data_IF_794931604677
#
_entry.id   IF_794931604677
#
_cell.length_a   1.000
_cell.length_b   1.000
_cell.length_c   1.000
_cell.angle_alpha   90.00
_cell.angle_beta   90.00
_cell.angle_gamma   90.00
#
_symmetry.space_group_name_H-M   'P 1'
#
loop_
_entity.id
_entity.type
_entity.pdbx_description
1 polymer ?
#
# COMPACT_ATOMS: atom_id res chain seq x y z
N UNK A 1 -3.23 21.42 6.69
CA UNK A 1 -4.19 22.26 6.52
C UNK A 1 -4.35 21.82 8.03
N UNK A 2 -4.76 23.16 8.92
CA UNK A 2 -5.48 22.98 10.51
C UNK A 2 -6.91 22.38 9.90
N UNK A 3 -7.42 21.62 10.55
CA UNK A 3 -8.84 21.00 10.08
C UNK A 3 -9.85 21.38 11.60
N UNK A 4 -10.41 22.61 11.29
CA UNK A 4 -11.78 22.66 12.37
C UNK A 4 -12.85 21.68 11.75
N UNK A 5 -12.85 20.48 12.12
CA UNK A 5 -14.10 19.79 11.61
C UNK A 5 -15.20 20.57 13.25
N UNK A 6 -15.45 21.52 12.84
CA UNK A 6 -16.49 22.54 13.51
C UNK A 6 -17.77 21.48 13.83
N UNK A 7 -17.66 20.79 15.05
CA UNK A 7 -19.11 20.64 15.85
C UNK A 7 -20.55 20.88 15.13
N UNK A 8 -20.90 20.18 13.65
CA UNK A 8 -22.19 20.53 13.21
C UNK A 8 -22.83 18.97 13.11
N UNK A 9 -21.98 17.95 13.66
CA UNK A 9 -22.73 16.86 13.78
C UNK A 9 -24.19 16.11 14.66
N UNK A 10 -23.96 17.56 15.30
CA UNK A 10 -25.06 17.20 16.68
C UNK A 10 -25.86 17.99 16.76
N UNK A 11 -26.40 18.74 15.50
CA UNK A 11 -27.65 19.17 15.71
C UNK A 11 -29.10 18.83 14.74
N UNK A 12 -29.06 17.47 14.20
CA UNK A 12 -30.14 16.92 13.70
C UNK A 12 -30.38 15.67 13.83
N UNK A 13 -29.79 15.08 15.25
CA UNK A 13 -30.65 13.86 16.17
C UNK A 13 -32.16 14.04 15.76
N UNK A 14 -32.95 13.67 14.33
CA UNK A 14 -34.03 13.15 14.56
C UNK A 14 -33.96 11.84 14.87
N UNK A 15 -34.76 10.90 16.16
CA UNK A 15 -35.10 9.78 16.37
C UNK A 15 -35.60 9.01 15.14
N UNK A 16 -35.00 8.57 14.65
CA UNK A 16 -35.61 7.58 13.42
C UNK A 16 -34.38 6.23 13.28
N UNK A 17 -34.35 5.72 14.46
CA UNK A 17 -33.85 3.95 14.06
C UNK A 17 -34.75 3.64 12.56
N UNK A 18 -34.30 4.33 11.81
CA UNK A 18 -34.05 3.47 10.35
C UNK A 18 -32.99 2.15 10.45
N UNK A 19 -33.21 1.03 10.23
CA UNK A 19 -31.83 -0.30 9.76
C UNK A 19 -32.07 0.03 8.76
N UNK A 20 -31.03 0.87 8.23
CA UNK A 20 -31.22 1.03 6.81
C UNK A 20 -30.52 -0.28 6.10
N UNK A 21 -31.25 -1.12 5.96
CA UNK A 21 -30.93 -2.47 5.45
C UNK A 21 -29.89 -1.76 3.97
N UNK A 22 -28.26 -1.79 4.37
CA UNK A 22 -27.28 -1.24 3.22
C UNK A 22 -27.78 -1.57 2.46
N UNK A 23 -28.04 -0.82 0.79
CA UNK A 23 -27.86 -1.15 -0.49
C UNK A 23 -26.57 -1.47 -1.13
N UNK A 24 -26.54 -2.41 -1.55
CA UNK A 24 -25.73 -3.31 -2.69
C UNK A 24 -25.51 -2.02 -3.81
N UNK A 25 -24.24 -1.56 -4.64
CA UNK A 25 -24.37 -1.92 -6.00
C UNK A 25 -24.47 -2.83 -6.77
N UNK A 26 -25.96 -1.93 -7.55
CA UNK A 26 -25.83 -3.12 -8.86
C UNK A 26 -24.70 -3.53 -9.47
N UNK A 27 -24.93 -4.95 -9.66
CA UNK A 27 -23.62 -5.79 -10.20
C UNK A 27 -23.52 -5.38 -11.66
N UNK A 28 -24.24 -4.98 -12.50
CA UNK A 28 -24.21 -4.01 -13.90
C UNK A 28 -23.22 -2.78 -13.47
N UNK A 29 -23.91 -1.24 -12.64
CA UNK A 29 -23.20 -0.46 -12.33
C UNK A 29 -21.89 -0.74 -12.06
N UNK A 30 -21.09 -1.38 -11.50
CA UNK A 30 -19.99 -1.96 -10.75
C UNK A 30 -19.20 -2.84 -11.70
N UNK A 31 -19.33 -3.28 -12.70
CA UNK A 31 -19.05 -3.66 -13.61
C UNK A 31 -18.83 -2.49 -14.58
N UNK A 32 -19.53 -1.85 -14.98
CA UNK A 32 -19.29 -0.56 -15.85
C UNK A 32 -18.21 0.34 -15.10
N UNK A 33 -18.39 0.62 -13.47
CA UNK A 33 -17.43 1.25 -12.84
C UNK A 33 -16.00 1.03 -12.95
N UNK A 34 -15.69 -0.40 -12.78
CA UNK A 34 -14.25 -1.00 -12.34
C UNK A 34 -13.27 -0.57 -13.82
N UNK A 35 -12.21 -0.30 -13.27
CA UNK A 35 -11.09 0.01 -14.54
C UNK A 35 -11.11 -0.73 -15.02
N UNK A 36 -11.15 -0.32 -16.67
CA UNK A 36 -9.83 -1.41 -17.79
C UNK A 36 -8.61 -0.54 -17.94
N UNK A 37 -7.77 -1.09 -17.25
CA UNK A 37 -6.68 -0.65 -17.28
C UNK A 37 -5.64 -1.17 -18.79
N UNK A 38 -5.12 -0.68 -19.88
CA UNK A 38 -4.00 -0.99 -20.64
C UNK A 38 -3.06 -1.42 -19.45
N UNK A 39 -2.76 -2.60 -20.02
CA UNK A 39 -1.56 -3.06 -19.33
C UNK A 39 -0.59 -2.97 -20.09
N UNK A 40 0.87 -2.89 -19.74
CA UNK A 40 1.69 -2.45 -19.74
C UNK A 40 2.52 -3.52 -19.09
N UNK A 41 3.81 -4.30 -19.38
CA UNK A 41 4.80 -5.15 -19.51
C UNK A 41 5.87 -4.73 -20.08
N UNK A 42 7.53 -4.79 -18.82
CA UNK A 42 8.46 -4.81 -19.16
C UNK A 42 9.73 -5.83 -18.40
N UNK A 43 10.20 -6.57 -19.41
CA UNK A 43 11.22 -7.45 -18.69
C UNK A 43 12.61 -7.58 -18.77
N UNK A 44 12.59 -7.22 -17.76
CA UNK A 44 14.23 -7.60 -17.42
C UNK A 44 15.05 -8.95 -16.91
N UNK A 45 16.46 -9.19 -17.60
CA UNK A 45 17.15 -10.24 -16.96
C UNK A 45 16.81 -11.30 -17.84
N UNK A 46 17.48 -12.56 -17.50
CA UNK A 46 17.58 -13.58 -18.60
C UNK A 46 17.97 -14.83 -17.43
N UNK A 47 17.50 -14.91 -15.81
CA UNK A 47 17.42 -15.58 -15.23
C UNK A 47 17.14 -17.26 -15.21
N UNK A 48 17.07 -18.46 -14.61
CA UNK A 48 16.35 -18.86 -14.49
C UNK A 48 15.91 -19.55 -12.81
N UNK A 49 16.05 -18.76 -12.18
CA UNK A 49 15.80 -18.97 -11.22
C UNK A 49 14.70 -18.65 -10.17
N UNK A 50 13.75 -17.34 -10.93
CA UNK A 50 12.74 -17.48 -11.19
C UNK A 50 12.53 -16.03 -11.13
N UNK A 51 10.85 -15.32 -10.80
CA UNK A 51 11.04 -14.04 -11.26
C UNK A 51 10.41 -13.03 -9.85
N UNK A 52 11.01 -12.00 -9.93
CA UNK A 52 10.30 -10.89 -9.12
C UNK A 52 9.36 -10.13 -10.21
N UNK A 53 8.12 -9.26 -9.41
CA UNK A 53 7.42 -8.76 -10.32
C UNK A 53 7.16 -7.81 -9.48
N UNK A 54 7.14 -6.39 -10.03
CA UNK A 54 6.52 -5.70 -9.21
C UNK A 54 5.35 -4.87 -10.18
N UNK A 55 4.14 -4.70 -9.50
CA UNK A 55 3.24 -4.32 -9.65
C UNK A 55 2.77 -2.61 -9.48
N UNK A 56 2.45 -1.70 -10.51
CA UNK A 56 1.30 -0.96 -10.05
C UNK A 56 0.37 -0.71 -10.84
N UNK A 57 -0.96 -1.28 -9.74
CA UNK A 57 -2.02 -1.56 -10.60
C UNK A 57 -2.68 -0.39 -10.72
N UNK A 58 -3.67 0.53 -11.64
CA UNK A 58 -4.41 1.30 -11.25
C UNK A 58 -6.11 0.71 -10.84
N UNK A 59 -6.65 1.26 -9.71
CA UNK A 59 -7.70 1.09 -8.71
C UNK A 59 -8.29 2.38 -8.69
N UNK A 60 -9.77 2.06 -8.68
CA UNK A 60 -10.15 3.42 -8.01
C UNK A 60 -10.89 2.81 -7.37
N UNK A 61 -12.34 3.64 -6.27
CA UNK A 61 -13.00 3.13 -5.59
C UNK A 61 -13.90 2.03 -5.55
N UNK A 62 -14.48 1.57 -6.54
CA UNK A 62 -15.19 0.64 -6.98
C UNK A 62 -14.41 -0.35 -7.10
N UNK A 63 -13.13 -0.74 -7.28
CA UNK A 63 -12.29 -1.65 -6.91
C UNK A 63 -12.39 -2.58 -6.14
N UNK A 64 -12.75 -1.34 -4.39
CA UNK A 64 -12.93 -1.54 -3.18
C UNK A 64 -14.71 -2.18 -3.08
N UNK A 65 -15.52 -1.93 -3.57
CA UNK A 65 -16.34 -1.84 -3.61
C UNK A 65 -16.65 -3.44 -2.72
N UNK A 66 -16.26 -4.43 -3.17
CA UNK A 66 -16.42 -5.68 -2.50
C UNK A 66 -15.14 -6.12 -2.80
N UNK A 67 -15.21 -6.93 -2.16
CA UNK A 67 -14.01 -8.48 -1.71
C UNK A 67 -13.41 -8.86 -3.51
N UNK A 68 -14.56 -9.38 -4.01
CA UNK A 68 -14.68 -9.70 -5.44
C UNK A 68 -14.34 -8.85 -6.22
N UNK A 69 -14.52 -7.49 -6.17
CA UNK A 69 -14.18 -6.25 -6.89
C UNK A 69 -13.05 -6.33 -6.90
N UNK A 70 -12.24 -6.69 -5.39
CA UNK A 70 -10.71 -6.39 -5.30
C UNK A 70 -9.78 -7.06 -6.03
N UNK A 71 -10.30 -8.43 -6.20
CA UNK A 71 -9.62 -9.69 -5.96
C UNK A 71 -9.73 -9.41 -7.57
N UNK A 72 -10.83 -9.32 -8.47
CA UNK A 72 -11.03 -9.29 -9.56
C UNK A 72 -10.05 -8.34 -10.56
N UNK A 73 -10.06 -7.30 -9.78
CA UNK A 73 -8.64 -5.65 -10.16
C UNK A 73 -7.15 -6.26 -10.43
N UNK A 74 -7.05 -7.23 -9.26
CA UNK A 74 -5.66 -7.62 -8.50
C UNK A 74 -5.29 -8.51 -9.88
N UNK A 75 -6.06 -9.87 -9.81
CA UNK A 75 -6.50 -11.16 -10.50
C UNK A 75 -5.70 -10.92 -12.21
N UNK A 76 -6.25 -9.84 -12.55
CA UNK A 76 -5.94 -9.18 -14.27
C UNK A 76 -4.28 -9.14 -14.69
N UNK A 77 -3.71 -8.45 -13.20
CA UNK A 77 -2.30 -8.58 -13.32
C UNK A 77 -1.47 -9.56 -13.30
N UNK A 78 -2.01 -10.74 -11.99
CA UNK A 78 -1.43 -12.07 -12.12
C UNK A 78 -1.88 -12.79 -13.39
N UNK A 79 -2.86 -12.54 -13.88
CA UNK A 79 -3.23 -13.41 -15.21
C UNK A 79 -1.87 -12.96 -16.09
N UNK A 80 -2.23 -11.73 -16.39
CA UNK A 80 -1.25 -11.19 -17.62
C UNK A 80 0.28 -11.54 -17.24
N UNK A 81 0.44 -11.37 -16.31
CA UNK A 81 2.06 -11.97 -15.87
C UNK A 81 1.99 -13.31 -16.32
N UNK A 82 1.22 -14.33 -16.05
CA UNK A 82 0.92 -15.93 -16.67
C UNK A 82 0.70 -15.79 -18.01
N UNK A 83 -0.34 -14.90 -18.35
CA UNK A 83 -0.14 -15.54 -20.47
C UNK A 83 0.85 -15.26 -20.77
N UNK A 84 1.87 -14.14 -20.24
CA UNK A 84 3.03 -13.88 -20.99
C UNK A 84 4.40 -14.80 -20.55
N UNK A 85 3.57 -15.87 -19.76
CA UNK A 85 5.42 -16.51 -18.96
C UNK A 85 6.25 -15.83 -18.12
N UNK A 86 6.03 -14.89 -17.30
CA UNK A 86 6.22 -14.26 -16.02
C UNK A 86 6.29 -15.37 -14.80
N UNK A 87 5.48 -16.03 -15.03
CA UNK A 87 5.44 -16.98 -13.23
C UNK A 87 6.11 -18.46 -13.48
N UNK A 88 6.81 -18.39 -12.87
CA UNK A 88 7.86 -19.46 -12.19
C UNK A 88 7.22 -20.21 -11.01
N UNK A 89 6.11 -21.32 -10.75
CA UNK A 89 5.51 -21.89 -10.13
C UNK A 89 6.77 -22.11 -8.57
N UNK A 90 6.65 -21.48 -7.55
CA UNK A 90 6.76 -21.52 -6.11
C UNK A 90 8.11 -20.70 -6.22
N UNK A 91 8.32 -20.01 -7.22
CA UNK A 91 9.88 -19.47 -7.38
C UNK A 91 9.73 -17.81 -8.46
N UNK A 92 8.15 -17.68 -8.03
CA UNK A 92 7.65 -15.84 -7.96
C UNK A 92 7.30 -15.34 -6.83
N UNK A 93 7.68 -13.80 -6.96
CA UNK A 93 7.46 -13.12 -6.15
C UNK A 93 7.09 -11.68 -6.39
N UNK A 94 5.23 -11.49 -6.13
CA UNK A 94 4.73 -10.43 -6.64
C UNK A 94 5.32 -9.28 -5.58
N UNK A 95 5.22 -7.54 -5.95
CA UNK A 95 5.54 -7.03 -4.48
C UNK A 95 4.16 -5.87 -5.36
N UNK A 96 3.27 -5.39 -4.27
CA UNK A 96 2.39 -4.29 -4.58
C UNK A 96 2.43 -3.02 -3.91
N UNK A 97 1.92 -1.99 -4.29
CA UNK A 97 2.35 -1.36 -3.86
C UNK A 97 1.81 -0.36 -1.96
N UNK A 98 2.27 0.36 -1.43
CA UNK A 98 1.51 0.98 -0.36
C UNK A 98 0.13 1.49 -0.91
N UNK A 99 -0.41 0.87 0.55
CA UNK A 99 -2.03 1.46 0.76
C UNK A 99 -2.61 1.10 0.55
N UNK A 100 -2.79 -0.22 -0.53
CA UNK A 100 -3.21 -1.07 -0.98
C UNK A 100 -4.48 -1.48 -0.57
N UNK A 101 -4.26 -2.09 0.99
CA UNK A 101 -4.84 -2.91 1.95
C UNK A 101 -5.89 -1.65 2.23
N UNK A 102 -5.57 0.03 2.74
CA UNK A 102 -6.23 0.46 3.25
C UNK A 102 -7.51 0.84 3.36
N UNK A 103 -7.71 0.53 1.41
CA UNK A 103 -9.13 1.51 0.80
C UNK A 103 -9.98 0.07 1.60
N UNK A 104 -9.70 -0.84 2.03
CA UNK A 104 -10.62 -1.60 2.54
C UNK A 104 -11.28 -1.37 3.03
N UNK A 105 -11.66 -0.17 4.14
CA UNK A 105 -12.35 0.72 4.83
C UNK A 105 -13.41 0.70 4.33
N UNK A 106 -13.78 0.63 2.85
CA UNK A 106 -15.28 1.15 2.51
C UNK A 106 -15.91 -0.75 1.61
N UNK A 107 -15.57 -1.44 2.09
CA UNK A 107 -15.54 -2.72 1.45
C UNK A 107 -16.86 -3.34 1.86
N UNK A 108 -18.16 -4.09 1.17
CA UNK A 108 -18.96 -3.53 1.47
C UNK A 108 -19.97 -2.88 2.24
N UNK A 109 -19.70 -1.45 2.00
CA UNK A 109 -20.34 -0.71 2.45
C UNK A 109 -21.74 -0.20 1.87
N UNK A 110 -22.63 0.58 2.22
CA UNK A 110 -23.63 1.22 0.96
C UNK A 110 -23.05 1.57 -0.34
N UNK A 111 -23.96 1.76 -0.76
CA UNK A 111 -24.29 2.40 -2.55
C UNK A 111 -23.76 3.93 -2.30
N UNK A 112 -24.33 4.48 -1.15
CA UNK A 112 -24.16 5.79 -0.87
C UNK A 112 -22.73 6.50 -0.81
N UNK A 113 -22.20 5.54 -0.50
CA UNK A 113 -20.67 6.04 -0.25
C UNK A 113 -19.67 6.10 -1.68
N UNK A 114 -19.82 5.64 -2.69
CA UNK A 114 -19.49 4.89 -3.69
C UNK A 114 -20.03 6.11 -4.77
N UNK A 115 -20.97 7.23 -4.47
CA UNK A 115 -21.75 8.10 -5.38
C UNK A 115 -21.46 9.25 -5.15
N UNK A 116 -20.49 9.18 -3.40
CA UNK A 116 -20.01 10.61 -3.36
C UNK A 116 -18.44 11.17 -4.39
N UNK A 117 -18.51 12.30 -4.28
CA UNK A 117 -17.59 13.18 -5.36
C UNK A 117 -15.76 13.06 -4.70
N UNK A 118 -15.61 13.40 -3.04
CA UNK A 118 -14.57 13.60 -2.24
C UNK A 118 -14.83 12.48 -1.48
N UNK A 119 -13.09 12.28 -1.09
CA UNK A 119 -12.69 11.18 0.05
C UNK A 119 -13.61 11.56 1.32
N UNK A 120 -13.32 12.79 1.90
CA UNK A 120 -14.21 13.91 2.92
C UNK A 120 -15.80 13.25 3.24
N UNK A 121 -16.57 13.14 1.69
CA UNK A 121 -17.60 13.15 1.76
C UNK A 121 -18.07 11.54 2.06
N UNK A 122 -17.14 10.33 1.21
CA UNK A 122 -17.06 8.95 1.74
C UNK A 122 -17.03 8.86 3.13
N UNK A 123 -15.72 9.52 3.47
CA UNK A 123 -15.71 9.37 4.83
C UNK A 123 -16.86 9.38 5.80
N UNK A 124 -17.72 10.89 5.91
CA UNK A 124 -18.92 11.20 6.56
C UNK A 124 -19.93 10.27 6.29
N UNK A 125 -20.20 9.80 5.16
CA UNK A 125 -21.32 8.51 4.95
C UNK A 125 -20.82 7.54 5.35
N UNK A 126 -19.44 7.20 5.53
CA UNK A 126 -19.22 5.91 6.23
C UNK A 126 -19.17 6.09 7.65
N UNK A 127 -19.00 7.57 8.37
CA UNK A 127 -19.77 7.09 9.79
C UNK A 127 -21.05 7.66 9.78
N UNK A 128 -21.92 8.19 9.18
CA UNK A 128 -23.01 7.82 9.19
C UNK A 128 -23.89 6.49 9.12
N UNK A 129 -23.27 5.97 8.35
CA UNK A 129 -23.84 5.02 8.08
C UNK A 129 -23.45 3.88 9.00
N UNK A 130 -22.34 3.67 9.72
CA UNK A 130 -21.65 2.76 10.78
C UNK A 130 -21.64 3.77 12.51
N UNK A 131 -23.13 4.78 12.64
CA UNK A 131 -22.83 5.50 13.37
C UNK A 131 -22.77 4.91 15.40
N UNK A 132 -23.69 4.28 15.36
CA UNK A 132 -23.82 3.44 16.29
C UNK A 132 -22.05 2.86 17.18
N UNK A 133 -21.74 2.06 15.85
CA UNK A 133 -20.23 1.00 15.80
C UNK A 133 -18.88 2.92 16.25
N UNK A 134 -19.41 3.25 15.26
CA UNK A 134 -18.69 4.25 15.47
C UNK A 134 -18.39 5.59 16.71
N UNK A 135 -19.46 5.83 17.46
CA UNK A 135 -19.86 6.78 18.84
C UNK A 135 -19.20 5.47 19.63
N UNK A 136 -19.51 4.13 19.42
CA UNK A 136 -18.89 3.44 20.49
C UNK A 136 -17.38 3.08 20.53
N UNK A 137 -16.38 3.22 19.61
CA UNK A 137 -15.58 3.14 19.34
C UNK A 137 -14.36 4.36 19.84
N UNK A 138 -15.08 5.54 19.01
CA UNK A 138 -14.67 7.36 19.63
C UNK A 138 -14.86 7.28 21.26
N UNK A 139 -16.18 6.09 22.03
CA UNK A 139 -15.93 6.98 22.97
C UNK A 139 -15.24 6.03 23.71
N UNK A 140 -15.03 4.81 23.50
CA UNK A 140 -14.69 3.68 24.78
C UNK A 140 -13.21 2.58 23.88
N UNK A 141 -12.89 3.20 22.86
CA UNK A 141 -11.42 2.92 22.35
C UNK A 141 -10.77 3.30 23.36
N UNK A 142 -9.03 2.80 23.13
CA UNK A 142 -8.15 4.02 23.43
C UNK A 142 -7.95 4.81 22.18
N UNK A 143 -7.74 6.02 22.50
CA UNK A 143 -6.85 7.03 21.75
C UNK A 143 -5.49 7.18 21.70
N UNK A 144 -4.60 6.85 20.60
CA UNK A 144 -2.84 6.78 20.62
C UNK A 144 -2.54 8.27 19.79
N UNK A 145 -3.72 8.88 19.05
CA UNK A 145 -4.01 9.67 18.16
C UNK A 145 -3.76 11.62 18.12
N UNK A 146 -3.39 12.33 17.44
CA UNK A 146 -3.91 13.68 17.71
C UNK A 146 -5.23 13.49 16.95
N UNK A 147 -4.90 13.00 15.50
CA UNK A 147 -6.54 12.90 14.62
C UNK A 147 -7.13 11.74 15.43
N UNK A 148 -7.90 11.70 16.48
CA UNK A 148 -8.22 10.77 16.51
C UNK A 148 -9.82 10.41 15.97
N UNK A 149 -10.01 11.17 14.79
CA UNK A 149 -11.42 10.54 13.78
C UNK A 149 -10.81 9.76 12.84
N UNK A 150 -9.82 9.68 12.08
CA UNK A 150 -9.28 8.95 11.39
C UNK A 150 -8.87 7.44 12.49
N UNK A 151 -8.14 7.96 13.36
CA UNK A 151 -8.05 6.46 14.33
C UNK A 151 -9.07 5.70 14.29
N UNK A 152 -10.19 6.29 14.91
CA UNK A 152 -11.51 5.85 15.22
C UNK A 152 -11.99 4.86 14.00
N UNK A 153 -11.85 5.62 12.66
CA UNK A 153 -12.55 5.02 11.36
C UNK A 153 -11.62 3.46 11.57
N UNK A 154 -9.90 3.58 10.89
CA UNK A 154 -9.85 2.64 11.01
C UNK A 154 -10.02 1.44 11.69
N UNK A 155 -10.19 1.66 13.07
CA UNK A 155 -10.08 0.89 14.16
C UNK A 155 -11.45 0.26 14.00
N UNK A 156 -13.06 0.74 13.75
CA UNK A 156 -14.10 0.70 13.77
C UNK A 156 -13.74 -0.96 12.38
N UNK A 157 -12.89 -0.50 11.60
CA UNK A 157 -12.96 -1.44 10.67
C UNK A 157 -12.19 -2.57 10.30
N UNK A 158 -11.21 -2.35 11.30
CA UNK A 158 -9.67 -3.28 11.31
C UNK A 158 -10.29 -4.84 11.24
N UNK A 159 -11.49 -5.17 11.89
CA UNK A 159 -11.33 -6.40 11.37
C UNK A 159 -11.61 -7.07 9.98
N UNK A 160 -12.86 -6.29 9.66
CA UNK A 160 -13.39 -6.46 8.25
C UNK A 160 -11.89 -5.91 7.38
N UNK A 161 -11.28 -4.92 7.23
CA UNK A 161 -10.29 -4.86 6.58
C UNK A 161 -8.94 -6.16 6.28
N UNK A 162 -8.58 -6.50 7.58
CA UNK A 162 -7.67 -8.04 7.78
C UNK A 162 -8.31 -8.77 7.05
N UNK A 163 -10.17 -9.13 7.47
CA UNK A 163 -9.98 -10.51 6.68
C UNK A 163 -10.75 -10.24 5.15
N UNK A 164 -10.88 -9.45 5.24
CA UNK A 164 -10.69 -9.29 3.27
C UNK A 164 -9.43 -8.98 2.75
N UNK A 165 -8.51 -8.20 3.39
CA UNK A 165 -6.99 -8.33 2.99
C UNK A 165 -5.87 -9.71 3.06
N UNK A 166 -6.62 -10.57 3.85
CA UNK A 166 -6.14 -11.84 3.67
C UNK A 166 -6.32 -12.82 2.57
N UNK A 167 -7.76 -12.65 2.89
CA UNK A 167 -8.75 -13.57 1.92
C UNK A 167 -8.06 -13.44 0.41
N UNK A 168 -8.03 -11.79 0.23
CA UNK A 168 -8.03 -12.01 -1.22
C UNK A 168 -6.23 -12.66 -1.75
N UNK A 169 -5.42 -12.07 -0.58
CA UNK A 169 -4.16 -12.40 -0.92
C UNK A 169 -3.89 -14.07 -0.55
N UNK A 170 -4.47 -14.37 0.05
CA UNK A 170 -4.15 -15.77 0.32
C UNK A 170 -4.66 -16.76 -1.22
N UNK A 171 -5.54 -16.02 -1.83
CA UNK A 171 -6.58 -16.66 -2.56
C UNK A 171 -5.31 -16.17 -3.92
N UNK A 172 -5.15 -15.28 -4.57
CA UNK A 172 -3.94 -14.96 -5.39
C UNK A 172 -3.00 -15.91 -5.53
N UNK A 173 -2.04 -15.76 -3.68
CA UNK A 173 -1.00 -16.12 -3.87
C UNK A 173 -1.18 -17.88 -4.06
N UNK A 174 -2.14 -18.83 -3.47
CA UNK A 174 -2.34 -20.25 -3.87
C UNK A 174 -3.05 -20.41 -5.04
N UNK A 175 -3.78 -19.41 -6.01
CA UNK A 175 -3.84 -19.73 -7.37
C UNK A 175 -2.73 -19.51 -8.51
N UNK A 176 -1.98 -18.78 -8.20
CA UNK A 176 -1.23 -18.77 -9.55
C UNK A 176 0.29 -19.25 -8.62
N UNK A 177 0.02 -19.73 -7.63
CA UNK A 177 1.36 -20.18 -6.75
C UNK A 177 2.50 -19.69 -6.44
N UNK A 178 2.53 -18.50 -5.78
CA UNK A 178 3.48 -17.16 -6.15
C UNK A 178 3.55 -16.74 -4.50
N UNK A 179 4.70 -16.37 -4.51
CA UNK A 179 5.31 -15.56 -3.29
C UNK A 179 4.52 -13.68 -2.97
N UNK A 180 3.59 -13.36 -2.44
CA UNK A 180 3.16 -12.32 -2.61
C UNK A 180 3.98 -11.08 -1.35
N UNK A 181 4.57 -9.93 -1.43
CA UNK A 181 4.53 -8.71 -0.88
C UNK A 181 3.36 -7.66 -0.91
N UNK A 182 2.12 -8.00 -0.11
CA UNK A 182 1.00 -7.75 -0.17
C UNK A 182 0.76 -6.05 -0.15
N UNK A 183 1.60 -5.23 -0.19
CA UNK A 183 1.69 -3.87 -0.63
C UNK A 183 1.80 -3.37 1.51
N UNK A 184 0.79 -2.61 1.32
CA UNK A 184 0.56 -2.85 2.51
C UNK A 184 -0.65 -2.03 3.63
N UNK A 185 -1.31 -2.06 4.58
CA UNK A 185 -2.51 -1.95 5.01
C UNK A 185 -2.32 -1.09 6.59
N UNK A 186 -2.86 -0.23 6.96
CA UNK A 186 -3.70 0.44 8.29
C UNK A 186 -4.40 -0.63 8.92
N UNK A 187 -3.56 -1.06 10.43
CA UNK A 187 -4.27 -1.73 11.27
C UNK A 187 -3.96 -1.36 12.84
N UNK A 188 -4.76 -1.66 13.98
CA UNK A 188 -4.05 -1.34 14.98
C UNK A 188 -3.46 -2.61 15.48
N UNK A 189 -1.96 -2.29 15.73
CA UNK A 189 -1.16 -2.97 15.99
C UNK A 189 -1.13 -4.69 15.65
N UNK A 190 -0.96 -5.05 14.65
CA UNK A 190 -1.65 -5.91 14.17
C UNK A 190 -0.63 -7.83 14.72
N UNK A 191 -0.78 -8.56 15.06
CA UNK A 191 -0.25 -9.87 14.93
C UNK A 191 -0.70 -11.04 14.24
N UNK A 192 0.07 -11.83 13.84
CA UNK A 192 -0.40 -13.26 13.22
C UNK A 192 -0.13 -14.34 14.19
N UNK A 193 -1.88 -14.93 14.47
CA UNK A 193 -2.14 -16.01 15.64
C UNK A 193 -2.53 -16.99 14.73
N UNK A 194 -1.47 -18.53 14.16
CA UNK A 194 -2.31 -19.64 14.22
C UNK A 194 -2.90 -18.93 12.41
N UNK A 195 -1.78 -18.42 12.07
CA UNK A 195 -1.86 -18.10 10.28
C UNK A 195 -3.00 -17.19 9.43
N UNK A 196 -3.63 -16.52 11.13
CA UNK A 196 -4.75 -15.28 10.76
C UNK A 196 -3.74 -13.91 11.00
N UNK A 197 -4.17 -13.06 10.35
CA UNK A 197 -3.89 -11.48 10.99
C UNK A 197 -4.36 -11.19 11.66
N UNK A 198 -4.76 -10.74 12.92
CA UNK A 198 -5.24 -10.21 13.83
C UNK A 198 -5.16 -8.95 14.54
N UNK A 199 -6.01 -8.16 13.85
CA UNK A 199 -5.79 -6.61 14.96
C UNK A 199 -5.56 -6.41 16.54
N UNK A 200 -5.55 -5.77 16.79
CA UNK A 200 -5.47 -5.80 18.45
C UNK A 200 -5.89 -3.80 18.67
N UNK A 201 -5.78 -3.72 20.15
CA UNK A 201 -6.41 -2.54 20.65
C UNK A 201 -5.40 -1.50 20.50
N UNK A 202 -4.18 -2.00 20.01
CA UNK A 202 -2.73 -1.01 19.98
C UNK A 202 -3.10 0.05 19.06
N UNK A 203 -2.09 0.93 19.00
CA UNK A 203 -1.78 1.69 17.74
C UNK A 203 -2.22 1.52 16.51
N UNK A 204 -2.56 2.49 15.58
CA UNK A 204 -2.33 1.91 14.17
C UNK A 204 -0.94 2.51 14.28
N UNK A 205 -0.69 1.33 12.99
CA UNK A 205 0.77 0.92 12.33
C UNK A 205 0.04 1.22 10.50
N UNK A 206 1.15 1.07 9.65
CA UNK A 206 1.42 1.35 8.33
C UNK A 206 1.79 0.02 8.39
N UNK A 207 1.83 -1.48 8.29
CA UNK A 207 2.11 -3.09 7.74
C UNK A 207 2.04 -3.70 6.64
N UNK A 208 3.09 -4.08 5.96
CA UNK A 208 2.97 -4.82 4.98
C UNK A 208 3.39 -6.60 5.62
N UNK A 209 2.72 -7.59 4.73
CA UNK A 209 2.89 -8.70 5.05
C UNK A 209 3.33 -9.46 3.60
N UNK A 210 3.77 -10.68 3.74
CA UNK A 210 4.41 -11.47 3.20
C UNK A 210 3.41 -12.84 3.04
N UNK A 211 2.84 -12.86 2.10
CA UNK A 211 2.09 -14.29 1.40
C UNK A 211 3.16 -15.49 1.20
N UNK A 212 3.12 -16.90 0.70
CA UNK A 212 3.37 -17.65 1.04
C UNK A 212 2.52 -18.49 -0.36
N UNK A 213 3.21 -19.29 -1.60
CA UNK A 213 3.05 -19.95 -2.29
C UNK A 213 1.83 -20.27 -2.47
N UNK A 214 1.65 -21.25 -1.03
CA UNK A 214 0.42 -21.79 -0.48
C UNK A 214 -0.65 -21.12 0.14
N UNK A 215 -0.42 -19.90 -0.15
CA UNK A 215 -1.63 -18.96 0.60
C UNK A 215 -1.85 -18.72 1.90
N UNK A 216 -0.41 -19.13 2.85
CA UNK A 216 0.25 -19.08 4.19
C UNK A 216 0.25 -17.41 4.51
N UNK A 217 0.02 -16.95 5.29
CA UNK A 217 0.89 -15.64 5.55
C UNK A 217 1.53 -15.75 6.53
N UNK A 218 2.69 -14.94 6.32
CA UNK A 218 3.90 -14.89 7.32
C UNK A 218 3.82 -14.79 8.76
N UNK A 219 4.21 -15.72 9.75
CA UNK A 219 4.23 -14.52 11.15
C UNK A 219 4.76 -13.64 11.50
N UNK A 220 5.71 -13.14 10.61
CA UNK A 220 6.32 -12.01 10.65
C UNK A 220 5.97 -10.72 10.13
N UNK A 221 5.80 -9.45 10.58
CA UNK A 221 5.03 -8.32 9.87
C UNK A 221 6.05 -6.86 9.74
N UNK A 222 6.06 -7.00 8.99
CA UNK A 222 7.21 -5.45 8.30
C UNK A 222 6.50 -4.30 8.90
N UNK A 223 6.96 -3.56 9.60
CA UNK A 223 5.90 -2.02 10.19
C UNK A 223 7.14 -0.82 9.37
N UNK A 224 5.96 0.08 9.15
CA UNK A 224 7.12 1.29 8.26
C UNK A 224 7.62 2.06 9.55
N UNK A 225 8.97 2.48 9.20
CA UNK A 225 9.83 2.82 10.10
C UNK A 225 9.63 4.47 10.88
N UNK A 226 9.39 4.98 9.12
CA UNK A 226 9.02 6.70 9.31
C UNK A 226 8.18 6.80 8.64
N UNK A 227 6.86 6.99 9.46
CA UNK A 227 5.76 7.38 8.68
C UNK A 227 5.54 9.46 8.71
N UNK A 228 5.16 9.57 7.41
CA UNK A 228 5.12 11.14 7.30
C UNK A 228 4.31 12.10 7.89
N UNK A 229 4.50 13.24 7.98
CA UNK A 229 3.86 14.26 9.12
C UNK A 229 2.54 14.15 8.97
N UNK A 230 2.01 13.60 7.92
CA UNK A 230 0.47 13.83 7.73
C UNK A 230 0.27 12.06 8.46
N UNK A 231 0.51 11.47 8.31
CA UNK A 231 0.46 9.59 8.80
C UNK A 231 0.85 10.38 10.32
N UNK A 232 1.79 10.95 11.20
CA UNK A 232 2.13 10.72 12.48
C UNK A 232 0.70 11.28 13.15
N UNK A 233 0.27 11.98 12.39
CA UNK A 233 -1.46 12.68 13.28
C UNK A 233 -2.21 11.06 14.11
N UNK A 234 -1.83 10.29 13.15
CA UNK A 234 -2.22 8.81 13.68
C UNK A 234 -1.74 7.45 13.60
N UNK A 235 -0.86 7.03 12.95
CA UNK A 235 0.20 5.88 12.79
C UNK A 235 1.11 6.45 14.12
N UNK A 236 1.67 4.72 14.79
CA UNK A 236 3.15 4.91 15.34
C UNK A 236 3.93 4.05 14.68
N UNK A 237 5.09 4.41 14.55
CA UNK A 237 6.75 3.77 14.11
C UNK A 237 6.14 2.57 14.02
N UNK A 238 7.12 1.60 13.08
CA UNK A 238 7.62 0.75 13.82
C UNK A 238 9.41 1.05 14.18
N UNK A 239 9.75 -0.06 14.70
CA UNK A 239 10.81 -0.23 15.55
C UNK A 239 12.26 -0.81 14.83
N UNK A 240 13.33 -0.06 14.45
CA UNK A 240 14.33 -0.54 14.30
C UNK A 240 14.63 -2.05 14.62
N UNK A 241 15.29 -2.91 13.75
CA UNK A 241 15.54 -4.59 14.27
C UNK A 241 14.91 -5.35 14.56
N UNK A 242 13.56 -4.85 14.45
CA UNK A 242 12.57 -5.83 14.25
C UNK A 242 11.83 -6.40 13.10
N UNK A 243 12.33 -5.40 11.81
CA UNK A 243 11.73 -6.14 10.13
C UNK A 243 12.11 -7.24 10.05
N UNK A 244 11.31 -8.11 9.45
CA UNK A 244 11.77 -9.69 9.61
C UNK A 244 12.35 -9.58 7.60
N UNK A 245 13.31 -10.47 7.60
CA UNK A 245 14.07 -11.01 6.31
C UNK A 245 13.27 -12.32 5.71
N UNK A 246 12.61 -12.00 4.59
CA UNK A 246 11.46 -13.37 4.29
C UNK A 246 12.87 -14.13 3.49
N UNK A 247 13.08 -15.09 3.75
CA UNK A 247 13.70 -16.45 3.17
C UNK A 247 12.95 -17.07 2.45
N UNK A 248 13.20 -16.10 0.79
CA UNK A 248 12.40 -16.92 -0.24
C UNK A 248 13.64 -17.91 -1.09
N UNK A 249 12.96 -18.52 -1.97
CA UNK A 249 13.60 -19.22 -3.11
C UNK A 249 14.45 -18.55 -3.79
N UNK A 250 14.07 -17.36 -4.18
CA UNK A 250 15.36 -16.31 -4.73
C UNK A 250 16.44 -15.43 -4.03
N UNK A 251 16.15 -15.30 -2.47
CA UNK A 251 16.90 -15.57 -1.96
C UNK A 251 16.68 -14.25 -0.44
N UNK A 252 17.29 -13.68 0.22
CA UNK A 252 16.65 -13.10 1.46
C UNK A 252 15.89 -12.12 1.03
N UNK A 253 15.02 -11.54 0.98
CA UNK A 253 13.83 -10.56 0.82
C UNK A 253 13.67 -9.79 2.40
N UNK A 254 14.35 -8.22 1.76
CA UNK A 254 13.82 -7.13 2.82
C UNK A 254 13.17 -6.23 2.06
N UNK A 255 11.58 -5.76 2.92
CA UNK A 255 10.83 -4.78 2.74
C UNK A 255 10.85 -3.07 3.12
N UNK A 256 10.82 -2.21 2.45
CA UNK A 256 11.03 -1.10 3.15
C UNK A 256 9.91 -0.08 3.03
N UNK A 257 8.72 0.22 3.38
CA UNK A 257 7.79 1.05 3.49
C UNK A 257 7.75 2.69 3.02
N UNK A 258 7.80 2.85 1.82
CA UNK A 258 7.90 4.02 1.24
C UNK A 258 8.90 4.94 1.53
N UNK A 259 8.36 5.99 2.44
CA UNK A 259 9.63 6.91 3.22
C UNK A 259 10.75 6.07 3.84
N UNK A 260 10.66 5.01 4.28
CA UNK A 260 11.55 4.25 5.03
C UNK A 260 12.83 4.19 4.13
N UNK A 261 12.75 3.94 2.76
CA UNK A 261 13.69 3.77 1.52
C UNK A 261 14.41 5.35 1.44
N UNK A 262 13.88 6.46 2.01
CA UNK A 262 14.37 7.66 1.94
C UNK A 262 15.68 7.53 3.08
N UNK A 263 15.72 7.03 4.11
CA UNK A 263 16.39 7.34 5.62
C UNK A 263 17.64 6.27 5.21
N UNK A 264 19.27 6.41 5.77
CA UNK A 264 20.35 5.85 6.02
C UNK A 264 20.22 4.87 6.66
N UNK A 265 19.84 4.94 7.95
CA UNK A 265 19.30 3.82 8.80
C UNK A 265 18.66 2.45 8.28
N UNK A 266 17.49 2.68 7.74
CA UNK A 266 17.10 1.36 7.39
C UNK A 266 18.19 0.57 5.90
N UNK A 267 18.93 1.56 5.44
CA UNK A 267 19.72 1.03 4.52
C UNK A 267 20.78 -0.34 5.71
N UNK A 268 21.55 0.33 6.38
CA UNK A 268 22.33 -0.25 7.74
C UNK A 268 21.77 -1.20 8.63
N UNK A 269 20.24 -1.38 8.26
CA UNK A 269 19.81 -2.38 9.02
C UNK A 269 19.61 -3.23 8.00
N UNK A 270 19.38 -3.25 6.82
CA UNK A 270 19.03 -3.87 5.66
C UNK A 270 21.09 -5.00 5.48
N UNK A 271 21.48 -4.13 5.43
CA UNK A 271 23.16 -4.84 5.38
C UNK A 271 23.58 -5.33 5.90
N UNK A 272 22.75 -5.27 7.45
CA UNK A 272 23.47 -6.21 8.48
C UNK A 272 22.23 -7.59 8.78
N UNK A 273 21.14 -7.46 7.71
CA UNK A 273 20.25 -8.45 7.22
C UNK A 273 20.98 -9.25 6.42
N UNK A 274 22.44 -8.79 5.45
CA UNK A 274 22.80 -9.65 4.43
C UNK A 274 21.52 -9.92 3.34
N UNK A 275 20.65 -8.66 3.07
CA UNK A 275 19.33 -9.05 1.91
C UNK A 275 20.00 -9.10 1.15
N UNK A 276 19.49 -10.44 -0.05
CA UNK A 276 19.96 -10.22 -1.29
C UNK A 276 18.91 -9.33 -2.45
N UNK A 277 17.56 -9.18 -1.89
CA UNK A 277 16.13 -8.48 -2.96
C UNK A 277 15.85 -7.60 -1.43
N UNK A 278 15.70 -6.16 -2.04
CA UNK A 278 14.82 -5.44 -1.39
C UNK A 278 13.76 -5.01 -2.47
N UNK A 279 12.98 -4.65 -1.37
CA UNK A 279 11.51 -4.33 -2.30
C UNK A 279 10.74 -3.11 -1.61
N UNK A 280 10.38 -2.48 -2.11
CA UNK A 280 9.82 -0.66 -1.64
C UNK A 280 8.22 -0.76 -2.25
N UNK A 281 6.90 -0.92 -1.98
CA UNK A 281 5.92 -0.58 -1.66
C UNK A 281 5.92 1.02 -1.42
N UNK A 282 5.28 1.52 -2.38
CA UNK A 282 5.52 3.17 -2.17
C UNK A 282 3.88 3.56 -2.46
N UNK A 283 3.45 4.74 -2.16
CA UNK A 283 2.37 5.26 -2.30
C UNK A 283 2.72 7.10 -2.00
N UNK A 284 2.48 7.88 -3.28
CA UNK A 284 2.43 8.92 -3.70
C UNK A 284 1.46 9.81 -4.10
N UNK A 285 0.47 10.70 -3.15
CA UNK A 285 -0.77 11.87 -3.49
C UNK A 285 -0.44 12.83 -3.51
N UNK A 286 -0.91 13.99 -4.19
CA UNK A 286 -1.67 13.65 -5.27
C UNK A 286 -1.00 13.61 -6.10
N UNK A 287 -1.55 12.84 -7.18
CA UNK A 287 -0.57 12.97 -8.54
C UNK A 287 0.52 13.72 -8.94
N UNK A 288 -0.17 14.92 -8.99
CA UNK A 288 1.11 16.14 -9.68
C UNK A 288 1.98 16.24 -8.98
N UNK A 289 2.06 15.83 -7.47
CA UNK A 289 3.21 15.97 -6.57
C UNK A 289 4.91 15.29 -7.24
N UNK A 290 4.09 14.35 -8.04
CA UNK A 290 5.46 13.56 -8.86
C UNK A 290 6.24 14.64 -9.30
N UNK A 291 5.50 15.90 -10.24
CA UNK A 291 6.30 16.77 -11.00
C UNK A 291 6.61 17.96 -10.31
N UNK A 292 5.74 18.66 -9.04
CA UNK A 292 6.52 19.59 -8.26
C UNK A 292 7.73 19.58 -7.94
N UNK A 293 8.42 20.79 -7.38
CA UNK A 293 9.84 21.21 -6.41
C UNK A 293 9.31 19.96 -5.31
N UNK A 294 10.82 19.35 -4.94
CA UNK A 294 10.50 18.48 -3.55
C UNK A 294 11.10 19.44 -2.58
N UNK A 295 9.87 19.29 -1.44
CA UNK A 295 10.21 20.60 -0.20
C UNK A 295 11.26 19.96 0.84
N UNK A 296 11.99 18.97 0.55
CA UNK A 296 12.79 18.28 1.80
C UNK A 296 11.78 16.91 2.47
N UNK A 297 12.28 16.26 3.48
CA UNK A 297 12.26 15.43 3.82
C UNK A 297 10.85 15.38 4.91
N UNK A 298 9.58 14.51 5.10
CA UNK A 298 8.37 15.25 5.45
C UNK A 298 8.06 14.27 6.71
N UNK A 299 8.22 15.03 8.26
CA UNK A 299 8.04 14.05 9.32
C UNK A 299 8.83 14.20 10.08
N UNK A 300 10.63 13.99 9.34
CA UNK A 300 11.59 14.08 10.24
C UNK A 300 12.52 14.85 9.56
N UNK A 301 13.77 15.59 10.36
CA UNK A 301 15.05 15.84 10.24
C UNK A 301 15.59 15.25 9.04
N UNK A 302 16.20 16.08 7.98
CA UNK A 302 16.85 15.82 6.57
C UNK A 302 17.74 15.11 7.35
N UNK A 303 18.25 14.08 6.48
CA UNK A 303 19.20 13.28 6.81
C UNK A 303 20.78 14.14 6.02
N UNK A 304 21.90 13.53 7.39
CA UNK A 304 23.37 14.18 7.27
C UNK A 304 23.30 14.16 5.32
N UNK A 305 23.04 13.64 5.18
CA UNK A 305 24.14 13.41 3.05
C UNK A 305 23.49 13.85 2.33
N UNK A 306 21.90 14.61 2.70
CA UNK A 306 21.33 15.28 1.84
C UNK A 306 22.00 16.37 1.19
N UNK A 307 21.86 17.21 -0.21
CA UNK A 307 22.54 18.28 -0.86
C UNK A 307 21.25 19.44 -0.49
N UNK A 308 21.47 20.25 0.72
CA UNK A 308 20.73 21.39 1.05
C UNK A 308 20.14 21.75 -0.24
N UNK A 309 21.16 22.46 -1.56
CA UNK A 309 20.40 23.77 -2.32
C UNK A 309 19.36 22.55 -3.35
N UNK A 310 19.52 21.19 -3.21
CA UNK A 310 17.92 20.29 -3.90
C UNK A 310 17.21 20.62 -3.31
N UNK A 311 16.37 20.73 -2.02
CA UNK A 311 15.36 21.38 -1.74
C UNK A 311 15.20 22.76 -2.37
N UNK A 312 13.87 22.76 -2.59
CA UNK A 312 13.14 23.83 -3.64
C UNK A 312 13.88 23.98 -4.81
N UNK A 313 14.40 22.94 -5.31
CA UNK A 313 15.39 23.14 -6.51
C UNK A 313 14.84 21.70 -7.79
N UNK A 314 14.99 20.53 -7.22
CA UNK A 314 14.45 19.55 -7.89
C UNK A 314 13.20 18.78 -7.68
N UNK A 315 12.90 17.86 -8.52
CA UNK A 315 11.52 17.77 -8.61
C UNK A 315 11.54 16.26 -7.72
N UNK A 316 10.06 16.23 -7.07
CA UNK A 316 9.44 15.21 -6.55
C UNK A 316 10.36 13.97 -6.60
N UNK A 317 9.88 13.42 -8.32
CA UNK A 317 10.84 12.33 -9.21
C UNK A 317 12.27 12.38 -8.70
N UNK A 318 12.83 13.49 -9.38
CA UNK A 318 14.21 13.57 -9.03
C UNK A 318 14.99 13.35 -7.68
N UNK A 319 14.00 13.93 -6.83
CA UNK A 319 14.28 13.68 -5.29
C UNK A 319 14.16 12.14 -4.79
N UNK A 320 13.35 11.16 -5.29
CA UNK A 320 13.35 9.94 -5.30
C UNK A 320 14.12 9.03 -5.83
N UNK A 321 14.23 9.64 -7.10
CA UNK A 321 15.89 9.00 -7.43
C UNK A 321 16.71 8.98 -7.28
N UNK A 322 17.20 10.16 -6.26
CA UNK A 322 18.72 10.93 -5.58
C UNK A 322 18.59 10.26 -4.34
N UNK A 323 17.68 10.32 -3.36
CA UNK A 323 17.55 9.88 -2.10
C UNK A 323 16.76 8.64 -1.61
N UNK A 324 16.34 8.12 -2.80
CA UNK A 324 15.77 6.89 -2.21
C UNK A 324 16.40 5.90 -2.52
N UNK A 325 15.62 4.30 -3.21
CA UNK A 325 16.09 3.02 -3.38
C UNK A 325 17.43 3.64 -4.56
N UNK A 326 17.80 4.22 -5.02
CA UNK A 326 18.37 4.28 -6.30
C UNK A 326 19.27 4.60 -6.32
N UNK A 327 19.31 5.65 -5.14
CA UNK A 327 20.51 6.77 -5.08
C UNK A 327 21.14 6.25 -3.82
N UNK A 328 20.88 5.21 -2.53
CA UNK A 328 21.17 4.71 -1.43
C UNK A 328 21.41 3.39 -1.29
N UNK A 329 20.91 2.39 -2.35
CA UNK A 329 21.08 0.97 -2.44
C UNK A 329 22.30 1.20 -3.41
N UNK A 330 23.91 0.43 -2.42
CA UNK A 330 25.09 0.15 -2.73
C UNK A 330 25.55 -1.02 -2.61
N UNK A 331 25.05 -1.47 -2.20
CA UNK A 331 25.36 -3.10 -1.16
C UNK A 331 25.44 -4.16 -2.63
N UNK A 332 26.86 -5.09 -2.58
CA UNK A 332 26.93 -4.98 -4.01
C UNK A 332 26.53 -7.02 -4.17
N UNK A 333 25.69 -7.21 -2.62
CA UNK A 333 25.58 -8.16 -2.60
C UNK A 333 23.66 -8.61 -2.65
N UNK A 334 23.50 -7.00 -2.76
CA UNK A 334 21.78 -6.80 -3.08
C UNK A 334 21.76 -7.03 -5.14
N UNK A 335 21.53 -8.13 -5.37
CA UNK A 335 21.05 -8.47 -6.67
C UNK A 335 20.28 -7.80 -7.05
N UNK A 336 18.35 -7.63 -6.69
CA UNK A 336 17.84 -6.47 -6.97
C UNK A 336 16.61 -6.01 -6.11
N UNK A 337 16.80 -4.37 -6.39
CA UNK A 337 16.36 -3.66 -5.65
C UNK A 337 14.70 -3.00 -6.50
N UNK A 338 13.72 -3.01 -5.81
CA UNK A 338 12.44 -2.86 -6.78
C UNK A 338 11.43 -1.78 -5.81
N UNK A 339 11.05 -0.64 -6.59
CA UNK A 339 10.50 0.24 -6.03
C UNK A 339 9.08 0.59 -6.64
N UNK A 340 8.32 0.01 -6.39
CA UNK A 340 6.31 0.32 -7.02
C UNK A 340 5.96 1.40 -6.35
N UNK A 341 4.51 1.94 -6.95
CA UNK A 341 4.24 3.10 -6.84
C UNK A 341 2.89 2.88 -6.77
N UNK A 342 1.82 3.01 -6.14
CA UNK A 342 0.07 2.91 -6.14
C UNK A 342 -0.21 3.78 -6.99
N UNK A 343 -1.23 3.26 -8.27
CA UNK A 343 -1.65 4.00 -9.27
C UNK A 343 -3.05 3.69 -9.21
N UNK A 344 -4.14 5.66 -9.26
CA UNK A 344 -5.57 4.95 -9.46
C UNK A 344 -6.16 6.54 -8.77
N UNK A 345 -7.17 6.23 -8.83
CA UNK A 345 -7.93 8.06 -8.61
C UNK A 345 -9.31 6.81 -7.48
N UNK A 346 -8.95 7.50 -6.18
CA UNK A 346 -9.53 6.98 -5.12
C UNK A 346 -10.72 8.36 -4.72
N UNK A 347 -11.92 8.10 -5.04
CA UNK A 347 -12.60 9.88 -5.16
C UNK A 347 -11.66 10.78 -5.38
N UNK A 348 -11.23 12.05 -4.89
CA UNK A 348 -10.32 12.96 -5.18
C UNK A 348 -9.16 12.34 -4.97
N UNK A 349 -9.02 11.67 -4.70
CA UNK A 349 -6.99 11.16 -4.55
C UNK A 349 -6.87 11.25 -5.64
N UNK A 350 -5.82 11.51 -6.76
CA UNK A 350 -4.98 10.60 -7.62
C UNK A 350 -3.79 10.43 -7.16
N UNK A 351 -3.40 9.40 -7.80
CA UNK A 351 -2.02 8.70 -7.33
C UNK A 351 -0.76 8.72 -7.89
N UNK A 352 0.22 8.84 -8.15
CA UNK A 352 0.87 8.59 -8.90
C UNK A 352 2.65 7.89 -8.57
N UNK A 353 2.99 8.37 -9.76
CA UNK A 353 4.50 7.37 -9.14
C UNK A 353 5.23 6.79 -10.48
N UNK A 354 6.40 6.99 -10.47
CA UNK A 354 6.81 5.45 -11.33
C UNK A 354 8.15 5.15 -10.97
N UNK A 355 8.26 3.91 -11.14
CA UNK A 355 8.89 2.49 -10.04
C UNK A 355 10.01 2.59 -10.66
N UNK A 356 11.32 2.55 -9.76
CA UNK A 356 12.90 2.68 -9.95
C UNK A 356 13.37 1.15 -9.94
N UNK A 357 14.38 1.08 -9.86
CA UNK A 357 15.10 -0.40 -10.07
C UNK A 357 16.59 -0.68 -10.38
N UNK A 358 17.09 -1.39 -9.17
CA UNK A 358 18.12 -1.30 -9.35
C UNK A 358 18.68 -3.23 -9.54
N UNK A 359 19.31 -3.55 -11.01
CA UNK A 359 19.73 -5.19 -10.85
C UNK A 359 21.29 -5.27 -11.11
N UNK A 360 21.86 -6.05 -9.84
CA UNK A 360 22.93 -6.22 -9.81
C UNK A 360 24.04 -5.14 -9.65
N UNK A 361 23.65 -4.61 -8.65
CA UNK A 361 24.23 -3.02 -8.71
C UNK A 361 24.11 -2.01 -9.84
N UNK A 362 23.84 -2.34 -10.72
CA UNK A 362 23.22 -1.13 -11.76
C UNK A 362 21.65 -1.05 -11.81
N UNK A 363 21.39 0.40 -11.77
CA UNK A 363 20.00 0.91 -12.06
C UNK A 363 19.46 0.58 -13.66
N UNK A 364 18.43 -0.08 -13.30
CA UNK A 364 17.67 -0.30 -15.01
C UNK A 364 16.57 1.04 -14.72
N UNK A 365 16.23 1.60 -16.47
CA UNK A 365 15.54 2.60 -16.65
C UNK A 365 14.00 1.80 -16.82
N UNK A 366 13.48 2.62 -16.21
CA UNK A 366 11.46 2.54 -16.32
C UNK A 366 11.47 2.54 -17.82
N UNK A 367 10.93 1.98 -19.06
CA UNK A 367 10.76 2.38 -19.95
C UNK A 367 8.82 2.82 -20.57
N UNK A 368 8.37 2.82 -19.76
CA UNK A 368 6.59 2.78 -19.59
C UNK A 368 6.61 4.29 -20.12
N UNK A 369 5.52 4.75 -21.07
CA UNK A 369 5.06 5.62 -21.57
C UNK A 369 3.88 6.08 -20.67
N UNK A 370 3.48 7.20 -20.04
CA UNK A 370 2.91 7.65 -19.63
C UNK A 370 1.34 7.52 -20.35
N UNK A 371 0.29 7.18 -19.45
CA UNK A 371 -0.82 6.70 -20.45
C UNK A 371 -1.96 6.90 -19.36
N UNK A 372 -2.69 7.46 -19.67
CA UNK A 372 -4.02 7.98 -18.76
C UNK A 372 -4.85 6.61 -17.70
N UNK A 373 -5.34 5.46 -18.30
CA UNK A 373 -5.63 4.54 -17.08
C UNK A 373 -4.18 3.26 -17.67
N UNK A 374 -3.23 3.11 -16.73
CA UNK A 374 -2.76 2.21 -16.97
C UNK A 374 -2.03 1.63 -16.10
N UNK A 375 -2.01 -0.30 -16.10
CA UNK A 375 -1.64 -1.08 -15.71
C UNK A 375 0.16 -1.47 -15.71
N UNK A 376 0.99 -1.29 -14.61
CA UNK A 376 2.27 -1.68 -15.53
C UNK A 376 2.43 -2.83 -14.66
N UNK A 377 3.85 -3.91 -15.18
CA UNK A 377 4.26 -4.78 -14.96
C UNK A 377 5.52 -4.67 -15.06
N UNK A 378 6.47 -5.33 -14.20
CA UNK A 378 7.82 -5.11 -14.41
C UNK A 378 8.35 -6.60 -13.87
N UNK A 379 8.95 -6.99 -14.41
CA UNK A 379 9.22 -8.83 -14.45
C UNK A 379 10.96 -9.10 -14.75
N UNK A 380 11.44 -9.15 -13.85
CA UNK A 380 12.57 -9.72 -13.02
C UNK A 380 13.05 -10.79 -13.18
N UNK A 381 14.04 -11.45 -14.04
CA UNK A 381 14.32 -12.99 -13.89
C UNK A 381 15.47 -13.16 -13.22
N UNK A 382 15.72 -13.90 -12.21
CA UNK A 382 17.25 -13.95 -11.69
C UNK A 382 17.59 -15.37 -11.64
#
# INVERSE_FOLDING_TARGET
MRFFVALSLFLSIGLMTIQCKKQQLESSVLSESLPKPKLYLQREGKGKRGTIVGLEPFLNQFSYATEESFYSSLRLYFQEAKDNEAIFVDRTIFVLPEYIGTWLVVTAEDKSIFGTKTMLEAMEELVKQNLGSFLWHYGFSPSYSTDHLKETLFRMKAWQMTDRYQSVFSRLAREYRVGIVAGSIVLPHPKVVEGKITPTDGPLQNVSFYFHPDGRVDDQIVRKLFPIEEEKQFLVEGKFNENPIYRTPLGKLYTMVCADSWFPEVYKEMEESEAEIVVVPSFVAPKDAWGQKWNGYNGYANPKDINPKDIGTITEKMAWKKYALLGRLKDPDVKLGINVFFRGEIWDLTAGGDAFFQMMGKPVNNLVKEEKIQGRLYVFSL
#
